data_IF_478655216389
#
_entry.id   IF_478655216389
#
_cell.length_a   1.000
_cell.length_b   1.000
_cell.length_c   1.000
_cell.angle_alpha   90.00
_cell.angle_beta   90.00
_cell.angle_gamma   90.00
#
_symmetry.space_group_name_H-M   'P 1'
#
loop_
_entity.id
_entity.type
_entity.pdbx_description
1 polymer ?
#
# COMPACT_ATOMS: atom_id res chain seq x y z
N UNK A 1 -6.93 15.63 -6.89
CA UNK A 1 -5.92 16.94 -6.44
C UNK A 1 -6.89 16.88 -5.13
N UNK A 2 -7.81 17.24 -5.12
CA UNK A 2 -8.57 17.61 -3.45
C UNK A 2 -7.84 17.39 -2.52
N UNK A 3 -8.22 15.94 -2.35
CA UNK A 3 -8.12 15.02 -1.15
C UNK A 3 -6.76 15.47 -0.61
N UNK A 4 -5.64 16.74 -1.03
CA UNK A 4 -4.20 16.82 -0.53
C UNK A 4 -4.57 18.13 0.23
N UNK A 5 -5.51 18.74 -0.07
CA UNK A 5 -5.69 20.74 0.67
C UNK A 5 -6.49 19.74 1.87
N UNK A 6 -7.27 19.17 1.52
CA UNK A 6 -8.16 18.56 3.04
C UNK A 6 -7.05 18.55 4.68
N UNK A 7 -6.28 17.63 3.99
CA UNK A 7 -5.23 17.10 4.92
C UNK A 7 -4.32 18.02 5.68
N UNK A 8 -4.09 19.38 4.68
CA UNK A 8 -2.92 20.36 5.05
C UNK A 8 -3.44 20.60 6.89
N UNK A 9 -4.25 21.17 7.13
CA UNK A 9 -4.31 21.35 9.01
C UNK A 9 -4.35 20.21 9.87
N UNK A 10 -4.68 19.59 9.54
CA UNK A 10 -3.91 17.74 9.74
C UNK A 10 -2.95 17.83 9.87
N UNK A 11 -1.79 17.91 9.05
CA UNK A 11 -0.72 17.68 9.14
C UNK A 11 0.23 18.92 9.68
N UNK A 12 -0.02 19.64 9.76
CA UNK A 12 0.23 21.12 10.42
C UNK A 12 -0.21 21.07 12.03
N UNK A 13 -1.28 20.68 12.40
CA UNK A 13 -1.39 20.04 13.54
C UNK A 13 -0.56 18.91 14.08
N UNK A 14 -0.33 17.64 13.24
CA UNK A 14 0.57 17.09 13.71
C UNK A 14 1.71 17.12 13.68
N UNK A 15 2.53 18.10 12.98
CA UNK A 15 3.85 18.66 13.07
C UNK A 15 3.50 19.71 14.16
N UNK A 16 3.13 20.28 14.55
CA UNK A 16 3.43 21.36 15.61
C UNK A 16 3.49 20.78 17.27
N UNK A 17 3.41 19.75 17.36
CA UNK A 17 3.49 18.99 18.89
C UNK A 17 2.68 19.23 19.68
N UNK A 18 1.02 20.05 18.92
CA UNK A 18 0.46 19.93 19.78
C UNK A 18 -0.70 18.81 20.11
N UNK A 19 -0.50 17.35 19.07
CA UNK A 19 -1.17 16.33 19.13
C UNK A 19 -0.70 15.18 20.07
N UNK A 20 -1.14 15.22 21.21
CA UNK A 20 -0.61 14.24 22.11
C UNK A 20 -1.07 12.46 21.41
N UNK A 21 0.05 11.95 21.32
CA UNK A 21 -0.13 10.68 20.83
C UNK A 21 0.11 9.70 22.03
N UNK A 22 -0.64 8.85 22.07
CA UNK A 22 -0.83 8.06 22.93
C UNK A 22 0.59 7.32 23.42
N UNK A 23 0.90 7.24 24.76
CA UNK A 23 2.37 6.82 24.91
C UNK A 23 2.71 5.10 24.52
N UNK A 24 1.49 4.24 24.71
CA UNK A 24 1.44 3.01 23.99
C UNK A 24 2.17 2.83 22.61
N UNK A 25 1.50 3.86 21.76
CA UNK A 25 2.15 4.20 20.24
C UNK A 25 3.70 4.77 20.34
N UNK A 26 4.01 5.20 21.21
CA UNK A 26 5.80 5.89 21.62
C UNK A 26 6.23 5.23 22.06
N UNK A 27 5.93 4.17 22.42
CA UNK A 27 6.69 2.86 23.16
C UNK A 27 7.81 1.95 22.11
N UNK A 28 9.20 1.90 22.20
CA UNK A 28 9.88 1.19 21.31
C UNK A 28 9.67 0.06 20.87
N UNK A 29 9.08 -0.78 21.64
CA UNK A 29 8.41 -1.93 20.97
C UNK A 29 7.80 -1.77 19.84
N UNK A 30 6.57 -1.12 20.28
CA UNK A 30 5.30 -0.97 19.18
C UNK A 30 6.68 -0.24 17.89
N UNK A 31 6.91 0.73 18.61
CA UNK A 31 7.76 1.27 17.17
C UNK A 31 8.34 0.24 15.86
N UNK A 32 9.06 -0.38 16.92
CA UNK A 32 9.90 -1.42 15.72
C UNK A 32 9.16 -2.57 15.21
N UNK A 33 7.94 -3.45 16.51
CA UNK A 33 7.31 -4.62 16.04
C UNK A 33 6.12 -3.96 15.22
N UNK A 34 5.51 -3.31 15.04
CA UNK A 34 3.97 -2.95 14.79
C UNK A 34 4.37 -2.69 13.29
N UNK A 35 3.77 -2.96 12.60
CA UNK A 35 3.66 -2.29 11.37
C UNK A 35 3.40 -1.07 10.84
N UNK A 36 3.56 -0.76 10.09
CA UNK A 36 3.70 1.51 10.45
C UNK A 36 1.95 1.57 9.68
N UNK A 37 1.23 0.68 8.85
CA UNK A 37 -0.28 0.59 8.92
C UNK A 37 -1.14 0.30 9.76
N UNK A 38 -0.42 -0.37 10.59
CA UNK A 38 -1.67 -0.72 11.79
C UNK A 38 -1.06 0.63 13.03
N UNK A 39 -0.27 0.88 13.09
CA UNK A 39 0.22 1.88 14.16
C UNK A 39 -0.77 3.68 13.96
N UNK A 40 -0.74 3.43 12.29
CA UNK A 40 -1.89 4.75 11.71
C UNK A 40 -3.13 4.59 11.99
N UNK A 41 -3.58 3.37 11.94
CA UNK A 41 -5.10 2.88 12.04
C UNK A 41 -5.30 2.97 13.83
N UNK A 42 -4.38 2.87 14.55
CA UNK A 42 -4.52 2.87 15.94
C UNK A 42 -4.79 4.65 16.04
N UNK A 43 -3.62 5.13 15.67
CA UNK A 43 -4.46 6.61 15.85
C UNK A 43 -5.58 7.18 15.50
N UNK A 44 -6.28 6.89 13.90
CA UNK A 44 -7.73 7.08 13.80
C UNK A 44 -8.30 6.92 14.52
N UNK A 45 -8.50 5.21 14.95
CA UNK A 45 -9.34 5.16 15.97
C UNK A 45 -9.60 5.31 17.49
N UNK A 46 -8.05 6.24 17.74
CA UNK A 46 -8.21 6.89 18.83
C UNK A 46 -8.13 8.11 18.56
N UNK A 47 -9.04 8.66 17.68
CA UNK A 47 -9.44 10.27 16.97
C UNK A 47 -8.38 11.34 17.44
N UNK A 48 -7.06 11.17 17.49
CA UNK A 48 -5.57 12.25 17.57
C UNK A 48 -5.28 12.74 16.57
N UNK A 49 -5.74 11.98 15.27
CA UNK A 49 -5.67 12.23 13.68
C UNK A 49 -6.63 12.50 13.50
N UNK A 50 -7.02 13.43 12.09
CA UNK A 50 -7.98 13.38 11.16
C UNK A 50 -7.76 12.50 10.16
N UNK A 51 -9.17 11.91 9.35
CA UNK A 51 -9.09 10.62 8.86
C UNK A 51 -8.64 10.87 7.45
N UNK A 52 -8.95 12.00 7.21
CA UNK A 52 -8.12 12.20 5.60
C UNK A 52 -6.46 12.47 5.80
N UNK A 53 -6.16 12.86 6.63
CA UNK A 53 -4.49 12.25 6.88
C UNK A 53 -4.17 10.87 7.18
N UNK A 54 -4.80 10.22 7.70
CA UNK A 54 -4.57 8.56 8.26
C UNK A 54 -5.03 8.06 6.56
N UNK A 55 -6.13 8.60 5.82
CA UNK A 55 -6.23 7.77 4.97
C UNK A 55 -5.08 8.14 3.69
N UNK A 56 -3.94 9.73 3.92
CA UNK A 56 -3.00 9.72 2.90
C UNK A 56 -2.15 8.79 3.18
N UNK A 57 -1.68 8.80 4.39
CA UNK A 57 -0.76 8.24 4.69
C UNK A 57 -0.78 6.62 5.13
N UNK A 58 -1.86 6.18 4.78
CA UNK A 58 -2.56 4.65 4.38
C UNK A 58 -1.80 4.25 3.26
N UNK A 59 -2.36 5.69 2.09
CA UNK A 59 -2.40 5.55 0.44
C UNK A 59 -1.05 5.71 0.51
N UNK A 60 -0.13 6.17 1.08
CA UNK A 60 1.54 6.39 0.94
C UNK A 60 2.45 4.76 1.24
N UNK A 61 1.26 4.22 2.07
CA UNK A 61 2.22 3.45 2.76
C UNK A 61 1.83 1.83 1.90
N UNK A 62 0.59 2.02 0.98
CA UNK A 62 0.41 0.91 -0.51
C UNK A 62 1.38 1.37 -1.46
N UNK A 63 1.42 1.83 -1.30
CA UNK A 63 2.87 2.69 -2.77
C UNK A 63 3.79 1.80 -2.88
N UNK A 64 4.11 1.58 -3.82
CA UNK A 64 5.37 0.56 -4.49
C UNK A 64 6.62 1.75 -4.14
N UNK A 65 7.36 1.40 -3.55
CA UNK A 65 8.73 2.16 -3.52
C UNK A 65 9.41 2.51 -4.05
N UNK A 66 9.22 1.80 -5.23
CA UNK A 66 10.18 2.14 -6.58
C UNK A 66 9.39 1.58 -7.67
N UNK A 67 9.44 1.86 -9.44
CA UNK A 67 8.88 0.96 -10.31
C UNK A 67 9.67 -0.22 -10.51
N UNK A 68 10.88 -0.07 -9.92
CA UNK A 68 11.77 -1.94 -9.99
C UNK A 68 10.49 -2.59 -9.45
N UNK A 69 10.32 -2.17 -8.29
CA UNK A 69 9.31 -3.82 -7.48
C UNK A 69 7.96 -4.23 -7.89
N UNK A 70 7.60 -3.34 -9.54
CA UNK A 70 6.68 -3.98 -10.41
C UNK A 70 7.46 -5.18 -11.10
N UNK A 71 9.05 -4.49 -11.48
CA UNK A 71 9.92 -5.87 -12.36
C UNK A 71 9.58 -6.93 -11.96
N UNK A 72 9.38 -7.60 -10.62
CA UNK A 72 8.96 -8.77 -10.51
C UNK A 72 7.68 -8.95 -11.08
N UNK A 73 6.64 -8.21 -11.28
CA UNK A 73 5.24 -8.53 -12.12
C UNK A 73 5.74 -8.87 -13.44
N UNK A 74 6.01 -7.75 -13.69
CA UNK A 74 6.21 -7.97 -15.08
C UNK A 74 7.24 -8.85 -15.76
N UNK A 75 7.65 -9.69 -15.07
CA UNK A 75 8.74 -10.98 -15.31
C UNK A 75 7.85 -11.89 -15.32
N UNK A 76 6.98 -11.95 -14.05
CA UNK A 76 5.80 -13.09 -14.38
C UNK A 76 4.57 -13.51 -15.04
N UNK A 77 4.33 -11.81 -15.44
CA UNK A 77 3.45 -11.64 -16.24
C UNK A 77 4.26 -12.00 -17.45
N UNK A 78 5.31 -12.12 -18.38
CA UNK A 78 6.10 -12.09 -19.09
C UNK A 78 5.97 -13.61 -19.67
N UNK A 79 6.66 -14.57 -18.26
CA UNK A 79 6.50 -15.88 -18.08
C UNK A 79 5.10 -16.99 -18.47
N UNK A 80 4.25 -15.84 -18.04
CA UNK A 80 3.07 -16.48 -18.33
C UNK A 80 2.49 -16.31 -19.77
N UNK A 81 2.73 -15.34 -20.32
CA UNK A 81 2.20 -14.78 -21.23
C UNK A 81 3.03 -15.26 -22.64
N UNK A 82 4.35 -15.67 -22.22
CA UNK A 82 5.53 -16.17 -23.62
C UNK A 82 5.53 -17.77 -23.42
N UNK A 83 5.97 -18.06 -22.15
CA UNK A 83 6.24 -19.60 -22.16
C UNK A 83 5.37 -20.44 -21.88
N UNK A 84 4.10 -19.63 -20.23
CA UNK A 84 3.13 -21.11 -19.88
C UNK A 84 2.34 -21.19 -20.75
N UNK A 85 1.76 -19.85 -21.58
CA UNK A 85 0.13 -19.84 -22.62
C UNK A 85 -0.16 -18.73 -23.25
N UNK A 86 0.70 -19.09 -24.29
CA UNK A 86 0.40 -17.96 -25.95
C UNK A 86 -0.10 -17.05 -26.18
N UNK A 87 -2.12 -17.66 -25.52
CA UNK A 87 -2.94 -16.93 -25.84
C UNK A 87 -4.08 -16.89 -25.05
N UNK A 88 -3.51 -16.00 -23.51
CA UNK A 88 -4.70 -15.79 -22.94
C UNK A 88 -4.74 -13.81 -23.18
N UNK A 89 -5.74 -13.38 -23.58
CA UNK A 89 -6.02 -11.77 -23.76
C UNK A 89 -5.81 -11.52 -21.92
N UNK A 90 -5.31 -10.07 -22.51
CA UNK A 90 -4.41 -9.22 -21.45
C UNK A 90 -5.66 -9.51 -19.84
N UNK A 91 -6.90 -9.64 -19.87
CA UNK A 91 -7.28 -9.97 -19.23
C UNK A 91 -7.26 -10.91 -18.09
N UNK A 92 -7.36 -12.19 -18.94
CA UNK A 92 -7.08 -13.71 -18.33
C UNK A 92 -5.57 -13.58 -17.67
N UNK A 93 -4.90 -13.14 -18.33
CA UNK A 93 -3.18 -12.88 -17.75
C UNK A 93 -2.99 -12.61 -16.54
N UNK A 94 -3.62 -11.27 -16.38
CA UNK A 94 -3.46 -9.87 -15.15
C UNK A 94 -3.75 -11.03 -14.02
N UNK A 95 -5.49 -11.65 -14.14
CA UNK A 95 -5.88 -12.43 -13.09
C UNK A 95 -4.83 -13.40 -12.56
N UNK A 96 -4.23 -14.81 -13.77
CA UNK A 96 -3.17 -15.73 -13.49
C UNK A 96 -2.09 -15.06 -13.20
N UNK A 97 -1.61 -13.91 -13.14
CA UNK A 97 -0.50 -13.21 -12.39
C UNK A 97 -0.66 -13.27 -11.11
N UNK A 98 -1.92 -12.89 -10.46
CA UNK A 98 -2.25 -12.44 -9.46
C UNK A 98 -2.36 -13.62 -8.79
N UNK A 99 -3.08 -15.06 -9.48
CA UNK A 99 -3.12 -16.52 -8.60
C UNK A 99 -1.52 -16.75 -8.45
N UNK A 100 -0.64 -17.15 -9.45
CA UNK A 100 0.75 -17.38 -9.58
C UNK A 100 1.18 -16.69 -8.37
N UNK A 101 1.18 -15.22 -7.73
CA UNK A 101 2.07 -14.68 -6.93
C UNK A 101 1.53 -14.96 -5.56
N UNK A 102 0.04 -15.32 -5.29
CA UNK A 102 -0.45 -16.00 -4.46
C UNK A 102 -0.19 -17.19 -4.06
N UNK A 103 -0.28 -17.95 -5.01
CA UNK A 103 0.36 -19.29 -4.66
C UNK A 103 2.24 -19.51 -4.53
N UNK A 104 2.83 -18.70 -4.67
CA UNK A 104 3.94 -18.49 -4.38
C UNK A 104 4.16 -17.69 -2.85
N UNK A 105 3.95 -16.81 -2.96
CA UNK A 105 4.16 -16.01 -1.83
C UNK A 105 2.46 -15.13 -1.05
N UNK A 106 2.14 -15.96 -0.41
CA UNK A 106 0.74 -15.49 0.43
C UNK A 106 0.91 -14.78 1.02
N UNK A 107 2.33 -14.11 1.39
CA UNK A 107 2.24 -13.00 2.46
C UNK A 107 2.86 -11.74 1.76
N UNK A 108 2.97 -11.75 0.39
CA UNK A 108 3.76 -10.22 -0.44
C UNK A 108 2.55 -9.64 -1.17
N UNK A 109 0.77 -10.07 -1.07
CA UNK A 109 -0.35 -9.45 -1.72
C UNK A 109 -0.83 -8.29 -1.25
N UNK A 110 0.15 -6.91 -1.83
CA UNK A 110 -0.14 -5.63 -1.29
C UNK A 110 -1.45 -5.75 -2.42
N UNK A 111 -2.80 -5.51 -3.05
CA UNK A 111 -3.86 -5.27 -3.41
C UNK A 111 -3.77 -4.07 -4.04
N UNK A 112 -2.40 -2.76 -3.38
CA UNK A 112 -2.28 -1.55 -3.93
C UNK A 112 -2.14 -1.68 -5.40
N UNK A 113 -0.47 -2.66 -5.25
CA UNK A 113 0.72 -2.84 -6.22
C UNK A 113 -0.20 -4.00 -7.54
N UNK A 114 -1.33 -5.08 -7.04
CA UNK A 114 -1.75 -5.31 -8.25
C UNK A 114 -3.06 -4.29 -8.78
N UNK A 115 -3.34 -3.69 -7.96
CA UNK A 115 -4.69 -2.23 -9.09
C UNK A 115 -3.47 -1.72 -9.46
N UNK A 116 -2.40 -1.00 -9.03
CA UNK A 116 -1.83 -0.27 -9.83
C UNK A 116 -1.17 -1.13 -11.40
N UNK A 117 -0.96 -2.16 -11.45
CA UNK A 117 -0.21 -2.73 -12.36
C UNK A 117 -0.87 -3.44 -13.56
N UNK A 118 -2.23 -3.29 -12.53
CA UNK A 118 -3.90 -3.49 -14.08
C UNK A 118 -3.68 -2.37 -14.44
N UNK A 119 -3.77 -1.10 -13.72
CA UNK A 119 -4.23 0.07 -14.15
C UNK A 119 -2.70 0.90 -15.10
N UNK A 120 -1.43 0.42 -15.19
CA UNK A 120 -0.58 0.30 -16.02
C UNK A 120 -0.40 -0.32 -17.36
N UNK A 121 -1.25 -1.62 -17.22
CA UNK A 121 -1.41 -2.63 -18.58
C UNK A 121 -2.34 -2.36 -19.44
N UNK A 122 -3.35 -1.81 -18.63
CA UNK A 122 -4.56 -0.89 -19.52
C UNK A 122 -4.42 0.07 -19.96
#
# INVERSE_FOLDING_TARGET
MESCSEALPGLLNFTSNAVEIPCALSNNNVITKVQPKVWWSCLEKASVVDSSLCNIAGKVLYMPSSSASLERFFSNFGTIQTNLRKRLGIQKAAKLVVCYRILRSPQELDWGNVTACVQMIM
#
